data_IF_445049539278
#
_entry.id   IF_445049539278
#
_cell.length_a   1.000
_cell.length_b   1.000
_cell.length_c   1.000
_cell.angle_alpha   90.00
_cell.angle_beta   90.00
_cell.angle_gamma   90.00
#
_symmetry.space_group_name_H-M   'P 1'
#
loop_
_entity.id
_entity.type
_entity.pdbx_description
1 polymer ?
#
# COMPACT_ATOMS: atom_id res chain seq x y z
N UNK A 1 6.04 8.47 -36.55
CA UNK A 1 5.58 8.20 -35.36
C UNK A 1 4.67 9.56 -35.28
N UNK A 2 3.71 9.88 -34.14
CA UNK A 2 2.72 10.55 -33.62
C UNK A 2 3.36 11.35 -32.37
N UNK A 3 2.85 12.30 -32.24
CA UNK A 3 3.24 13.37 -31.52
C UNK A 3 2.06 13.87 -30.30
N UNK A 4 2.14 14.13 -29.03
CA UNK A 4 1.88 14.11 -28.49
C UNK A 4 2.19 15.29 -26.88
N UNK A 5 1.51 16.49 -26.77
CA UNK A 5 1.89 17.10 -25.93
C UNK A 5 2.25 16.50 -24.35
N UNK A 6 3.34 17.25 -23.46
CA UNK A 6 3.05 16.60 -22.32
C UNK A 6 2.02 17.34 -21.34
N UNK A 7 1.38 18.21 -21.50
CA UNK A 7 -0.03 18.32 -20.84
C UNK A 7 -1.07 17.47 -20.95
N UNK A 8 -0.95 16.80 -22.29
CA UNK A 8 -2.06 15.91 -22.65
C UNK A 8 -1.87 14.59 -21.73
N UNK A 9 -0.58 13.94 -22.35
CA UNK A 9 0.33 13.34 -21.35
C UNK A 9 -0.23 13.01 -19.69
N UNK A 10 0.01 13.90 -19.43
CA UNK A 10 -0.18 14.06 -17.99
C UNK A 10 -2.04 13.72 -17.63
N UNK A 11 -2.62 14.68 -18.62
CA UNK A 11 -3.83 14.49 -18.29
C UNK A 11 -4.23 13.05 -18.27
N UNK A 12 -3.65 12.03 -19.04
CA UNK A 12 -4.49 10.90 -19.17
C UNK A 12 -3.60 9.77 -18.42
N UNK A 13 -2.45 9.72 -18.69
CA UNK A 13 -1.54 8.97 -17.65
C UNK A 13 -0.93 9.50 -16.62
N UNK A 14 -1.01 10.33 -15.89
CA UNK A 14 -0.52 10.89 -14.84
C UNK A 14 0.71 11.40 -15.45
N UNK A 15 1.44 12.47 -14.38
CA UNK A 15 2.78 12.80 -15.06
C UNK A 15 4.10 11.91 -15.23
N UNK A 16 5.60 12.21 -16.08
CA UNK A 16 6.61 11.73 -15.84
C UNK A 16 7.31 12.29 -16.03
N UNK A 17 8.62 11.47 -16.10
CA UNK A 17 10.20 12.36 -16.07
C UNK A 17 10.38 13.48 -16.01
N UNK A 18 10.71 14.43 -15.12
CA UNK A 18 10.94 15.61 -14.68
C UNK A 18 9.86 16.73 -14.75
N UNK A 19 8.32 16.24 -14.46
CA UNK A 19 6.90 16.99 -13.97
C UNK A 19 7.05 17.04 -12.82
N UNK A 20 6.36 17.80 -12.32
CA UNK A 20 6.22 18.42 -10.94
C UNK A 20 5.11 18.11 -10.35
N UNK A 21 4.65 17.74 -9.25
CA UNK A 21 3.40 18.03 -8.21
C UNK A 21 3.27 18.72 -7.65
N UNK A 22 2.69 19.90 -7.04
CA UNK A 22 2.62 19.73 -5.27
C UNK A 22 1.86 18.89 -4.87
N UNK A 23 2.36 19.03 -3.32
CA UNK A 23 1.46 17.94 -2.56
C UNK A 23 0.66 18.66 -1.58
N UNK A 24 -1.03 18.29 -2.11
CA UNK A 24 -2.20 18.81 -1.40
C UNK A 24 -1.72 20.93 -1.41
N UNK A 25 -2.08 21.31 -0.44
CA UNK A 25 -2.02 22.60 -0.36
C UNK A 25 -0.94 23.37 0.17
N UNK A 26 0.29 21.98 0.30
CA UNK A 26 1.72 22.88 1.18
C UNK A 26 2.50 23.63 0.02
N UNK A 27 3.47 24.13 0.60
CA UNK A 27 5.02 24.83 -0.95
C UNK A 27 5.41 23.68 -0.86
N UNK A 28 5.00 21.97 -0.69
CA UNK A 28 6.02 21.24 -1.03
C UNK A 28 5.62 20.94 -2.81
N UNK A 29 7.01 20.63 -3.54
CA UNK A 29 6.80 20.07 -4.76
C UNK A 29 7.79 19.12 -5.13
N UNK A 30 7.23 17.92 -5.58
CA UNK A 30 7.87 16.43 -5.55
C UNK A 30 8.08 16.93 -7.45
N UNK A 31 9.13 16.06 -7.43
CA UNK A 31 9.54 15.74 -8.99
C UNK A 31 9.49 14.54 -9.25
N UNK A 32 8.70 14.10 -10.88
CA UNK A 32 8.99 12.65 -10.73
C UNK A 32 10.55 12.24 -11.33
N UNK A 33 10.84 11.34 -10.65
CA UNK A 33 12.78 11.05 -10.97
C UNK A 33 13.14 9.95 -12.39
N UNK A 34 11.90 9.25 -12.47
CA UNK A 34 12.08 8.20 -13.17
C UNK A 34 10.72 7.76 -13.54
N UNK A 35 10.41 7.12 -14.81
CA UNK A 35 8.90 6.42 -15.77
C UNK A 35 9.41 5.08 -15.88
N UNK A 36 8.97 4.07 -15.28
CA UNK A 36 9.36 2.66 -16.04
C UNK A 36 8.16 2.37 -17.26
N UNK A 37 7.59 3.13 -17.76
CA UNK A 37 6.54 3.48 -18.64
C UNK A 37 7.34 3.29 -20.39
N UNK A 38 6.66 2.43 -21.47
CA UNK A 38 7.06 3.11 -22.67
C UNK A 38 6.11 3.38 -23.46
N UNK A 39 7.06 4.63 -23.76
CA UNK A 39 5.64 5.74 -23.97
C UNK A 39 5.03 5.03 -25.13
N UNK A 40 3.41 5.55 -25.40
CA UNK A 40 2.43 4.73 -26.30
C UNK A 40 1.77 3.22 -26.47
N UNK A 41 2.64 2.08 -25.00
CA UNK A 41 2.29 1.03 -24.20
C UNK A 41 1.79 1.16 -22.93
N UNK A 42 1.11 2.51 -22.39
CA UNK A 42 0.52 2.32 -20.62
C UNK A 42 -0.50 1.45 -20.94
N UNK A 43 -0.56 1.08 -20.21
CA UNK A 43 -1.67 0.41 -19.57
C UNK A 43 -2.97 1.17 -18.67
N UNK A 44 -3.78 0.97 -19.56
CA UNK A 44 -5.19 2.07 -18.99
C UNK A 44 -6.46 1.14 -19.03
N UNK A 45 -7.28 0.67 -18.42
CA UNK A 45 -8.79 -0.01 -17.91
C UNK A 45 -9.64 1.07 -18.91
N UNK A 46 -10.69 0.44 -19.11
CA UNK A 46 -11.87 1.06 -19.64
C UNK A 46 -12.85 0.61 -21.14
N UNK A 47 -13.87 0.78 -21.49
CA UNK A 47 -14.51 0.41 -22.99
C UNK A 47 -13.33 1.17 -23.85
N UNK A 48 -12.72 0.18 -25.01
CA UNK A 48 -11.93 0.78 -26.23
C UNK A 48 -10.95 0.76 -25.54
N UNK A 49 -10.12 0.42 -24.47
CA UNK A 49 -8.46 1.08 -23.54
C UNK A 49 -8.08 -0.40 -24.22
N UNK A 50 -6.73 -0.24 -23.36
CA UNK A 50 -5.65 -1.26 -23.28
C UNK A 50 -6.02 -2.72 -22.86
N UNK A 51 -5.95 -2.98 -21.65
CA UNK A 51 -6.42 -4.03 -20.76
C UNK A 51 -7.59 -4.27 -21.32
N UNK A 52 -7.24 -4.83 -22.83
CA UNK A 52 -8.74 -5.93 -23.12
C UNK A 52 -8.04 -7.50 -23.45
N UNK A 53 -8.72 -8.20 -23.88
CA UNK A 53 -8.48 -9.57 -24.55
C UNK A 53 -7.72 -9.53 -25.51
N UNK A 54 -6.09 -10.18 -25.88
CA UNK A 54 -5.56 -10.66 -26.68
C UNK A 54 -4.89 -8.77 -27.32
N UNK A 55 -5.04 -7.79 -26.54
CA UNK A 55 -3.89 -6.69 -26.34
C UNK A 55 -3.54 -6.26 -24.66
N UNK A 56 -3.50 -5.35 -24.26
CA UNK A 56 -2.98 -5.37 -22.95
C UNK A 56 -3.13 -6.40 -21.63
N UNK A 57 -4.16 -7.40 -22.41
CA UNK A 57 -4.33 -8.50 -20.92
C UNK A 57 -3.70 -10.00 -22.26
N UNK A 58 -2.84 -10.64 -21.39
CA UNK A 58 -2.51 -11.82 -22.16
C UNK A 58 -3.28 -12.87 -21.94
N UNK A 59 -3.13 -13.71 -22.43
CA UNK A 59 -3.68 -15.37 -22.35
C UNK A 59 -3.28 -16.12 -21.59
N UNK A 60 -2.32 -15.43 -20.71
CA UNK A 60 -1.63 -16.45 -19.46
C UNK A 60 -2.42 -17.05 -18.26
N UNK A 61 -1.93 -18.12 -17.68
CA UNK A 61 -2.99 -18.21 -16.29
C UNK A 61 -2.47 -18.07 -15.14
N UNK A 62 -3.21 -17.55 -14.47
CA UNK A 62 -3.17 -16.93 -13.28
C UNK A 62 -1.76 -17.60 -12.41
N UNK A 63 -1.07 -18.61 -12.29
CA UNK A 63 0.11 -18.66 -11.91
C UNK A 63 1.09 -17.90 -12.23
N UNK A 64 1.02 -16.82 -13.97
CA UNK A 64 1.85 -16.15 -14.45
C UNK A 64 1.51 -14.94 -14.43
N UNK A 65 0.63 -14.65 -14.12
CA UNK A 65 -0.30 -13.42 -13.87
C UNK A 65 -0.59 -12.68 -12.51
N UNK A 66 0.12 -11.53 -12.39
CA UNK A 66 -0.99 -10.66 -11.09
C UNK A 66 -2.54 -11.07 -10.90
N UNK A 67 -2.81 -11.12 -10.10
CA UNK A 67 -3.96 -11.21 -8.99
C UNK A 67 -4.58 -9.63 -9.39
N UNK A 68 -4.35 -8.74 -8.93
CA UNK A 68 -4.12 -7.03 -9.26
C UNK A 68 -2.84 -6.23 -9.94
N UNK A 69 -3.29 -5.30 -10.17
CA UNK A 69 -2.53 -4.63 -11.09
C UNK A 69 -2.74 -3.04 -10.62
N UNK A 70 -2.02 -1.98 -10.22
CA UNK A 70 -2.35 -0.65 -10.06
C UNK A 70 -1.31 0.43 -11.13
N UNK A 71 -2.23 1.04 -12.24
CA UNK A 71 -2.02 0.96 -13.20
C UNK A 71 -0.93 2.48 -13.20
N UNK A 72 -0.27 3.24 -13.85
CA UNK A 72 0.47 4.33 -13.89
C UNK A 72 0.43 5.62 -12.53
N UNK A 73 0.70 4.54 -11.66
CA UNK A 73 0.44 5.30 -10.27
C UNK A 73 1.78 6.23 -9.99
N UNK A 74 1.55 7.27 -9.28
CA UNK A 74 2.94 8.56 -9.07
C UNK A 74 3.01 7.50 -7.90
N UNK A 75 4.33 6.80 -7.56
CA UNK A 75 4.51 6.27 -6.26
C UNK A 75 5.52 7.27 -5.54
N UNK A 76 5.31 7.31 -4.34
CA UNK A 76 6.28 8.24 -3.30
C UNK A 76 6.94 7.67 -2.34
N UNK A 77 7.76 7.13 -1.98
CA UNK A 77 8.70 6.15 -1.14
C UNK A 77 9.72 6.81 -0.64
N UNK A 78 10.53 6.46 0.69
CA UNK A 78 11.40 6.67 0.91
C UNK A 78 12.79 6.13 -0.18
N UNK A 79 12.51 5.74 -0.88
CA UNK A 79 13.93 5.15 -1.76
C UNK A 79 13.75 6.00 -3.05
N UNK A 80 12.32 6.54 -3.56
CA UNK A 80 12.47 7.54 -4.59
C UNK A 80 10.99 8.01 -4.87
N UNK A 81 11.18 9.03 -5.86
CA UNK A 81 9.45 9.51 -6.30
C UNK A 81 9.47 9.09 -8.23
N UNK A 82 8.90 8.03 -8.72
CA UNK A 82 8.82 7.48 -9.56
C UNK A 82 7.60 6.93 -9.84
N UNK A 83 7.52 6.50 -11.37
CA UNK A 83 6.08 6.49 -11.89
C UNK A 83 6.20 5.19 -12.22
N UNK A 84 5.20 4.26 -12.16
CA UNK A 84 5.24 3.06 -12.48
C UNK A 84 3.53 2.10 -12.37
N UNK A 85 3.73 1.14 -13.18
CA UNK A 85 2.91 0.10 -12.56
C UNK A 85 3.41 -1.20 -11.05
N UNK A 86 2.29 -1.40 -10.07
CA UNK A 86 2.38 -1.79 -9.29
C UNK A 86 1.39 -3.09 -9.27
N UNK A 87 2.33 -4.70 -9.36
CA UNK A 87 1.53 -5.97 -9.41
C UNK A 87 1.46 -6.44 -8.01
N UNK A 88 0.31 -6.79 -7.35
CA UNK A 88 -0.46 -7.85 -6.37
C UNK A 88 -0.23 -9.27 -6.82
N UNK A 89 -0.17 -10.07 -5.82
CA UNK A 89 -0.29 -11.44 -6.47
C UNK A 89 0.07 -12.06 -4.18
N UNK A 90 -1.33 -12.67 -4.13
CA UNK A 90 -1.28 -13.54 -3.12
C UNK A 90 -1.12 -12.58 -1.86
N UNK A 91 -1.73 -11.46 -1.86
CA UNK A 91 -2.28 -10.23 -0.87
C UNK A 91 -0.35 -9.81 -0.73
N UNK A 92 0.28 -9.95 -1.66
CA UNK A 92 1.73 -9.12 -1.87
C UNK A 92 2.01 -8.40 -2.93
N UNK A 93 3.55 -7.54 -3.03
CA UNK A 93 3.78 -6.63 -4.02
C UNK A 93 4.39 -7.66 -4.13
N UNK A 94 4.73 -7.79 -5.60
CA UNK A 94 5.40 -8.81 -6.38
C UNK A 94 6.53 -8.05 -7.93
N UNK A 95 5.86 -7.23 -8.19
CA UNK A 95 6.62 -6.08 -8.87
C UNK A 95 6.40 -4.80 -9.13
N UNK A 96 7.12 -3.63 -9.25
CA UNK A 96 6.81 -2.82 -9.54
C UNK A 96 7.65 -2.12 -11.21
N UNK A 97 7.33 -2.04 -12.03
CA UNK A 97 7.83 -2.00 -13.30
C UNK A 97 6.75 -1.51 -14.17
N UNK A 98 6.71 -2.06 -15.38
CA UNK A 98 6.09 -1.88 -16.91
C UNK A 98 4.98 -2.90 -16.90
N UNK A 99 3.69 -2.98 -16.64
CA UNK A 99 2.84 -4.06 -16.45
C UNK A 99 1.97 -4.14 -18.24
N UNK A 100 1.40 -5.29 -18.16
CA UNK A 100 0.59 -5.27 -19.52
C UNK A 100 0.96 -6.69 -20.17
N UNK A 101 0.74 -7.29 -21.72
CA UNK A 101 1.05 -8.18 -22.25
C UNK A 101 2.44 -8.18 -23.17
N UNK A 102 3.44 -9.16 -22.90
CA UNK A 102 4.35 -9.49 -23.62
C UNK A 102 4.34 -10.10 -25.07
N UNK A 103 3.39 -10.79 -25.31
CA UNK A 103 3.02 -10.95 -26.77
C UNK A 103 2.63 -9.66 -27.29
N UNK A 104 2.38 -8.87 -27.23
CA UNK A 104 2.11 -7.25 -27.86
C UNK A 104 2.86 -6.16 -27.53
N UNK A 105 3.11 -6.48 -26.24
CA UNK A 105 4.01 -4.87 -26.00
C UNK A 105 5.70 -5.17 -25.72
N UNK A 106 6.30 -4.33 -25.50
CA UNK A 106 7.99 -4.42 -25.12
C UNK A 106 7.52 -3.97 -23.72
N UNK A 107 9.25 -4.67 -22.78
CA UNK A 107 9.56 -4.71 -21.84
C UNK A 107 8.47 -4.66 -20.29
N UNK A 108 7.83 -6.15 -21.07
CA UNK A 108 6.82 -5.98 -19.39
C UNK A 108 7.40 -7.06 -18.26
N UNK A 109 7.36 -6.31 -17.20
CA UNK A 109 7.81 -7.00 -16.04
C UNK A 109 6.62 -7.37 -15.47
N UNK A 110 5.43 -7.04 -15.63
CA UNK A 110 4.00 -7.59 -14.43
C UNK A 110 3.08 -7.56 -15.77
N UNK A 111 2.82 -9.29 -15.75
CA UNK A 111 2.23 -9.81 -16.74
C UNK A 111 0.71 -9.88 -16.38
N UNK A 112 -0.32 -9.20 -17.18
CA UNK A 112 -2.05 -8.72 -16.78
C UNK A 112 -2.22 -10.00 -17.86
N UNK A 113 -3.37 -10.77 -17.07
CA UNK A 113 -4.21 -12.37 -17.28
C UNK A 113 -5.59 -11.60 -17.07
N UNK A 114 -6.28 -12.67 -17.46
CA UNK A 114 -7.73 -13.04 -17.58
C UNK A 114 -8.55 -12.94 -16.17
N UNK A 115 -7.01 -13.36 -14.90
CA UNK A 115 -7.58 -13.41 -13.71
C UNK A 115 -7.68 -11.94 -12.87
N UNK A 116 -6.28 -10.61 -13.87
CA UNK A 116 -6.32 -9.89 -13.03
C UNK A 116 -7.00 -8.67 -12.99
N UNK A 117 -7.39 -8.25 -11.96
CA UNK A 117 -8.22 -6.99 -11.20
C UNK A 117 -7.53 -5.81 -12.08
N UNK A 118 -7.83 -4.52 -12.36
CA UNK A 118 -7.53 -3.10 -12.75
C UNK A 118 -7.74 -1.91 -11.63
N UNK A 119 -6.74 -1.59 -11.10
CA UNK A 119 -7.17 -0.10 -10.08
C UNK A 119 -6.26 0.74 -10.78
N UNK A 120 -7.34 1.88 -11.30
CA UNK A 120 -6.72 3.20 -12.16
C UNK A 120 -5.52 3.84 -10.79
N UNK A 121 -4.32 4.23 -11.14
CA UNK A 121 -3.68 5.48 -10.49
C UNK A 121 -3.11 6.31 -11.29
N UNK A 122 -3.81 6.76 -12.48
CA UNK A 122 -3.25 7.74 -13.52
C UNK A 122 -4.01 9.11 -12.72
N UNK A 123 -3.03 9.89 -12.40
CA UNK A 123 -2.95 11.09 -11.53
C UNK A 123 -3.06 10.88 -10.31
N UNK A 124 -3.20 9.86 -9.49
CA UNK A 124 -2.67 9.38 -8.15
C UNK A 124 -1.39 9.32 -7.71
N UNK A 125 -1.48 9.71 -6.19
CA UNK A 125 -0.35 9.29 -5.56
C UNK A 125 -0.16 8.08 -4.75
N UNK A 126 0.33 7.15 -5.08
CA UNK A 126 0.58 5.96 -4.03
C UNK A 126 1.91 6.07 -3.54
N UNK A 127 1.29 5.51 -2.08
CA UNK A 127 2.34 5.58 -0.48
C UNK A 127 2.62 4.37 -0.35
N UNK A 128 3.09 3.93 0.76
CA UNK A 128 3.26 2.66 1.78
C UNK A 128 1.91 3.29 3.03
N UNK A 129 1.41 2.64 3.24
CA UNK A 129 0.82 2.82 4.54
C UNK A 129 1.46 3.11 5.80
N UNK A 130 0.88 4.36 6.53
CA UNK A 130 1.39 4.46 7.90
C UNK A 130 1.56 3.50 8.75
N UNK A 131 2.45 3.51 9.88
CA UNK A 131 2.92 2.43 10.74
C UNK A 131 3.03 3.26 12.15
N UNK A 132 1.74 3.76 12.87
CA UNK A 132 1.99 4.28 14.14
C UNK A 132 2.21 3.14 15.29
N UNK A 133 3.46 3.75 16.25
CA UNK A 133 3.67 2.70 17.02
C UNK A 133 3.45 3.37 18.00
N UNK A 134 2.98 4.26 18.45
CA UNK A 134 2.45 4.55 20.05
C UNK A 134 1.39 4.67 20.27
N UNK A 135 -0.03 3.75 20.16
CA UNK A 135 -1.07 3.73 20.43
C UNK A 135 -1.58 3.03 21.33
N UNK A 136 -2.12 3.63 22.32
CA UNK A 136 -2.84 3.65 23.47
C UNK A 136 -4.27 2.76 23.06
N UNK A 137 -4.79 1.53 23.19
CA UNK A 137 -5.61 0.80 22.74
C UNK A 137 -6.81 1.18 24.07
N UNK A 138 -7.09 2.70 23.76
CA UNK A 138 -8.65 3.05 24.86
C UNK A 138 -9.71 2.39 24.45
N UNK A 139 -9.96 2.72 22.94
CA UNK A 139 -11.34 1.70 22.46
C UNK A 139 -10.87 1.51 20.66
N UNK A 140 -11.51 0.86 20.37
CA UNK A 140 -11.64 -0.05 19.41
C UNK A 140 -12.46 1.24 18.07
N UNK A 141 -12.96 2.22 18.02
CA UNK A 141 -12.97 3.14 17.30
C UNK A 141 -12.34 3.77 16.53
N UNK A 142 -10.72 3.93 17.27
CA UNK A 142 -9.45 4.46 16.60
C UNK A 142 -8.43 3.39 15.56
N UNK A 143 -9.22 2.50 15.73
CA UNK A 143 -8.45 1.77 14.31
C UNK A 143 -9.79 2.32 13.12
N UNK A 144 -10.55 2.20 12.96
CA UNK A 144 -11.39 2.85 11.74
C UNK A 144 -10.74 4.35 11.95
N UNK A 145 -10.67 5.57 12.46
CA UNK A 145 -10.17 6.48 12.17
C UNK A 145 -8.63 6.69 11.98
N UNK A 146 -8.00 5.30 12.23
CA UNK A 146 -6.13 5.20 11.96
C UNK A 146 -6.33 4.65 10.28
N UNK A 147 -7.27 4.12 9.73
CA UNK A 147 -7.25 3.44 8.76
C UNK A 147 -7.84 4.06 7.69
N UNK A 148 -8.51 5.37 8.28
CA UNK A 148 -8.98 6.27 7.32
C UNK A 148 -8.38 7.52 7.26
N UNK A 149 -7.18 7.53 7.67
CA UNK A 149 -6.25 8.56 7.71
C UNK A 149 -4.72 7.55 6.87
N UNK A 150 -4.93 6.77 6.07
CA UNK A 150 -3.94 6.02 6.17
C UNK A 150 -3.22 5.29 6.41
N UNK A 151 -3.33 4.86 8.32
CA UNK A 151 -2.46 3.85 8.60
C UNK A 151 -2.88 2.45 8.65
N UNK A 152 -1.71 1.47 8.28
CA UNK A 152 -2.39 0.13 7.92
C UNK A 152 -1.70 -0.96 8.99
N UNK A 153 -1.00 -0.39 10.25
CA UNK A 153 -0.21 -0.90 11.61
C UNK A 153 -0.20 0.24 12.58
N UNK A 154 -0.88 -0.22 13.70
CA UNK A 154 -0.71 0.23 14.40
C UNK A 154 0.01 -0.78 15.91
N UNK A 155 0.80 0.12 16.05
CA UNK A 155 1.89 -0.73 17.55
C UNK A 155 1.91 -0.08 19.14
N UNK A 156 1.39 -0.56 19.82
CA UNK A 156 0.40 0.21 21.23
C UNK A 156 0.33 -0.82 22.03
N UNK A 157 -0.04 -0.55 23.10
CA UNK A 157 -0.97 -1.13 24.22
C UNK A 157 -2.11 -0.85 25.15
N UNK A 158 -2.69 -1.80 25.61
CA UNK A 158 -4.17 -1.24 26.51
C UNK A 158 -4.95 -2.26 26.26
N UNK A 159 -6.00 -2.08 27.20
CA UNK A 159 -7.10 -2.78 27.78
C UNK A 159 -8.36 -2.40 27.84
N UNK A 160 -8.48 -1.15 26.94
CA UNK A 160 -9.76 -0.44 26.85
C UNK A 160 -9.56 0.71 27.58
N UNK A 161 -11.01 1.41 28.35
CA UNK A 161 -10.55 2.57 28.65
C UNK A 161 -10.18 2.72 30.53
N UNK A 162 -9.51 2.23 30.90
CA UNK A 162 -8.94 1.53 32.32
C UNK A 162 -7.95 2.81 32.18
N UNK A 163 -7.37 3.17 33.40
CA UNK A 163 -6.52 4.20 34.23
C UNK A 163 -5.27 3.95 33.87
N UNK A 164 -4.93 2.77 33.97
CA UNK A 164 -3.62 2.00 33.16
C UNK A 164 -3.43 2.50 31.39
N UNK A 165 -4.52 2.61 31.11
CA UNK A 165 -4.17 2.42 28.83
C UNK A 165 -4.65 3.89 28.85
N UNK A 166 -5.17 4.76 29.60
CA UNK A 166 -5.29 5.91 29.46
C UNK A 166 -3.78 6.97 29.92
N UNK A 167 -2.87 5.80 30.51
CA UNK A 167 -1.61 6.84 30.64
C UNK A 167 -0.48 6.06 29.92
N UNK A 168 -0.41 4.79 29.50
CA UNK A 168 0.41 3.85 29.37
C UNK A 168 -0.01 2.98 28.13
N UNK A 169 0.76 2.63 27.17
CA UNK A 169 0.75 1.86 25.32
C UNK A 169 0.94 0.29 26.67
N UNK A 170 0.41 -0.13 27.20
CA UNK A 170 1.03 -1.38 28.05
C UNK A 170 -0.45 -2.33 28.13
N UNK A 171 -0.69 -3.72 27.74
CA UNK A 171 -1.41 -4.78 27.89
C UNK A 171 -0.65 -5.49 28.92
N UNK A 172 -1.17 -5.25 30.16
CA UNK A 172 -0.85 -6.10 31.30
C UNK A 172 -0.88 -7.54 31.32
N UNK A 173 0.44 -8.66 31.34
CA UNK A 173 0.23 -10.24 31.57
C UNK A 173 -0.48 -11.04 30.67
N UNK A 174 -0.53 -11.81 30.52
CA UNK A 174 -0.69 -12.96 29.84
C UNK A 174 -2.42 -13.18 29.34
N UNK A 175 -3.26 -13.06 29.94
CA UNK A 175 -4.71 -12.99 29.97
C UNK A 175 -5.11 -11.78 29.16
N UNK A 176 -4.88 -10.24 29.41
CA UNK A 176 -4.47 -9.43 28.71
C UNK A 176 -4.26 -9.44 27.05
N UNK A 177 -3.01 -9.83 27.03
CA UNK A 177 -2.51 -9.90 25.82
C UNK A 177 -3.21 -10.95 25.09
N UNK A 178 -3.77 -12.13 25.61
CA UNK A 178 -4.89 -13.23 24.73
C UNK A 178 -6.30 -12.52 24.41
N UNK A 179 -6.76 -11.53 25.21
CA UNK A 179 -8.12 -11.02 25.14
C UNK A 179 -7.73 -10.34 24.05
N UNK A 180 -6.49 -9.06 23.82
CA UNK A 180 -6.41 -8.58 22.74
C UNK A 180 -6.28 -9.15 21.57
N UNK A 181 -5.41 -10.21 21.47
CA UNK A 181 -5.50 -10.72 20.46
C UNK A 181 -6.57 -11.47 19.71
N UNK A 182 -7.61 -11.90 20.54
CA UNK A 182 -8.89 -12.61 20.29
C UNK A 182 -9.98 -11.39 19.32
N UNK A 183 -9.84 -10.05 20.45
CA UNK A 183 -10.46 -8.72 20.14
C UNK A 183 -10.31 -8.51 18.37
N UNK A 184 -8.41 -8.28 18.29
CA UNK A 184 -7.84 -7.64 17.36
C UNK A 184 -8.69 -8.86 15.83
N UNK A 185 -9.21 -9.77 15.99
CA UNK A 185 -9.44 -10.88 15.44
C UNK A 185 -10.43 -10.54 14.29
N UNK A 186 -10.55 -10.14 12.71
CA UNK A 186 -11.28 -10.02 11.76
C UNK A 186 -11.28 -8.09 11.99
N UNK A 187 -10.29 -7.67 11.95
CA UNK A 187 -10.13 -6.36 11.91
C UNK A 187 -8.97 -5.72 10.70
N UNK A 188 -9.33 -4.82 9.56
CA UNK A 188 -8.19 -5.01 8.65
C UNK A 188 -7.20 -3.74 8.50
N UNK A 189 -6.41 -4.05 10.14
CA UNK A 189 -5.26 -3.44 10.57
C UNK A 189 -4.16 -4.35 10.75
N UNK A 190 -2.94 -4.51 11.06
CA UNK A 190 -1.92 -5.29 11.33
C UNK A 190 -1.44 -4.48 12.80
N UNK A 191 -2.20 -5.58 13.72
CA UNK A 191 -1.75 -5.09 15.48
C UNK A 191 -0.69 -5.49 15.77
N UNK A 192 0.03 -5.19 16.69
CA UNK A 192 1.10 -4.95 17.76
C UNK A 192 1.18 -4.92 19.22
N UNK A 193 1.34 -5.98 20.38
CA UNK A 193 0.95 -5.38 21.43
C UNK A 193 2.09 -5.28 22.51
N UNK A 194 1.79 -4.04 23.14
CA UNK A 194 3.45 -4.08 23.95
C UNK A 194 2.97 -4.23 25.44
N UNK A 195 3.48 -5.65 26.19
CA UNK A 195 3.56 -5.69 27.67
C UNK A 195 4.35 -4.48 28.51
N UNK A 196 3.71 -4.43 29.74
CA UNK A 196 4.33 -3.93 30.53
C UNK A 196 5.62 -3.97 30.89
N UNK A 197 6.81 -3.36 30.58
CA UNK A 197 8.25 -3.30 30.86
C UNK A 197 8.52 -2.59 32.33
N UNK A 198 7.94 -2.35 33.40
CA UNK A 198 8.15 -1.46 34.80
C UNK A 198 8.28 -3.13 35.66
N UNK A 199 9.28 -3.73 35.41
CA UNK A 199 9.80 -4.32 36.48
C UNK A 199 11.14 -5.20 37.17
N UNK A 200 11.38 -5.51 38.35
CA UNK A 200 12.71 -5.17 38.75
C UNK A 200 13.23 -6.70 38.70
N UNK A 201 12.17 -7.76 38.12
CA UNK A 201 12.84 -9.11 38.20
C UNK A 201 12.09 -9.66 36.37
N UNK A 202 12.92 -10.36 35.99
CA UNK A 202 12.57 -11.14 34.46
C UNK A 202 11.60 -11.86 34.00
N UNK A 203 11.21 -12.80 35.38
CA UNK A 203 10.35 -13.52 34.91
C UNK A 203 8.63 -13.32 34.32
N UNK A 204 8.09 -11.75 35.32
CA UNK A 204 6.76 -11.67 34.67
C UNK A 204 6.83 -10.00 33.54
N UNK A 205 8.19 -10.31 33.12
CA UNK A 205 8.47 -9.48 31.74
C UNK A 205 8.71 -10.71 30.70
N UNK A 206 9.30 -12.04 30.82
CA UNK A 206 9.11 -12.98 29.54
C UNK A 206 7.97 -13.97 29.87
N UNK A 207 6.94 -13.91 30.33
CA UNK A 207 5.33 -14.48 30.66
C UNK A 207 4.78 -13.59 29.83
N UNK A 208 4.98 -12.25 29.73
CA UNK A 208 4.35 -11.38 28.72
C UNK A 208 5.12 -11.48 27.38
N UNK A 209 5.74 -11.51 27.00
CA UNK A 209 6.77 -11.74 25.68
C UNK A 209 6.24 -13.31 25.11
N UNK A 210 5.97 -14.47 25.79
CA UNK A 210 5.54 -15.24 25.63
C UNK A 210 4.48 -15.54 25.32
N UNK A 211 3.46 -14.75 25.97
CA UNK A 211 1.78 -14.67 25.43
C UNK A 211 0.99 -14.77 24.30
#
# INVERSE_FOLDING_TARGET
MSKMSRQAYADMFGPTTGDRVRLGDTDLIIEVEHDHAVYGDEVKFGGGKVIRDGMGQSQRPSSETVDTVITNALIVDYWGIVKADVGIKAGRIVGIGKAGNPDTQANVDIVVGPGTEAIAGEGQILTAGGIDAHIHFICPQQIEEALMSGVTTMLGGGTGPATGTNATTCTPGPWHIAMMLQAADGLPMNLGFMGKGNASLPEALTEQVAA
#
